data_IF_790524999354
#
_entry.id   IF_790524999354
#
_cell.length_a   1.000
_cell.length_b   1.000
_cell.length_c   1.000
_cell.angle_alpha   90.00
_cell.angle_beta   90.00
_cell.angle_gamma   90.00
#
_symmetry.space_group_name_H-M   'P 1'
#
loop_
_entity.id
_entity.type
_entity.pdbx_description
1 polymer ?
#
# COMPACT_ATOMS: atom_id res chain seq x y z
N UNK A 1 7.08 -6.16 6.11
CA UNK A 1 6.12 -6.07 5.17
C UNK A 1 4.70 -5.26 5.60
N UNK A 2 4.67 -3.89 4.87
CA UNK A 2 3.60 -2.79 5.20
C UNK A 2 2.47 -2.95 4.19
N UNK A 3 1.30 -3.48 4.81
CA UNK A 3 0.01 -3.54 3.74
C UNK A 3 -0.70 -2.20 3.70
N UNK A 4 -0.76 -1.90 2.64
CA UNK A 4 -1.61 -0.21 2.13
C UNK A 4 -3.03 -0.83 1.45
N UNK A 5 -3.68 -1.94 1.65
CA UNK A 5 -4.52 -2.02 0.87
C UNK A 5 -5.76 -1.70 1.85
N UNK A 6 -7.18 -0.86 1.66
CA UNK A 6 -7.92 -0.30 2.27
C UNK A 6 -8.96 -1.82 2.96
N UNK A 7 -9.45 -2.82 2.20
CA UNK A 7 -9.46 -4.02 2.26
C UNK A 7 -8.61 -5.18 2.21
N UNK A 8 -7.83 -5.76 2.76
CA UNK A 8 -6.74 -6.38 3.14
C UNK A 8 -7.31 -7.89 2.95
N UNK A 9 -8.22 -8.12 1.68
CA UNK A 9 -8.66 -9.82 1.71
C UNK A 9 -8.35 -9.71 0.24
N UNK A 10 -8.02 -11.61 -0.23
CA UNK A 10 -7.21 -11.80 -1.69
C UNK A 10 -8.20 -13.20 -1.73
N UNK A 11 -8.60 -12.71 -3.10
CA UNK A 11 -8.67 -14.73 -3.56
C UNK A 11 -7.54 -15.83 -3.67
N UNK A 12 -6.10 -15.10 -3.83
CA UNK A 12 -5.21 -15.94 -3.89
C UNK A 12 -4.92 -16.24 -2.50
N UNK A 13 -5.03 -17.47 -2.64
CA UNK A 13 -4.40 -18.29 -1.12
C UNK A 13 -3.14 -17.43 -0.49
N UNK A 14 -3.22 -17.72 0.77
CA UNK A 14 -2.06 -16.85 1.32
C UNK A 14 -1.80 -15.15 1.63
N UNK A 15 -2.50 -14.57 0.84
CA UNK A 15 -2.88 -13.00 0.70
C UNK A 15 -3.86 -12.53 1.55
N UNK A 16 -4.81 -13.16 1.97
CA UNK A 16 -5.74 -12.28 2.97
C UNK A 16 -4.77 -11.98 4.52
N UNK A 17 -5.16 -11.05 5.14
CA UNK A 17 -4.79 -10.69 6.27
C UNK A 17 -3.89 -11.71 7.31
N UNK A 18 -5.01 -12.37 7.59
CA UNK A 18 -4.36 -13.06 8.60
C UNK A 18 -3.85 -14.57 8.21
N UNK A 19 -3.78 -14.93 7.50
CA UNK A 19 -2.88 -15.86 6.73
C UNK A 19 -1.62 -15.60 5.99
N UNK A 20 -1.46 -14.39 5.46
CA UNK A 20 -0.23 -13.58 5.26
C UNK A 20 0.18 -13.12 6.57
N UNK A 21 -0.06 -12.60 7.19
CA UNK A 21 0.24 -11.77 8.68
C UNK A 21 1.14 -13.24 9.80
N UNK A 22 0.81 -14.28 9.34
CA UNK A 22 1.06 -15.57 9.81
C UNK A 22 2.56 -16.27 9.09
N UNK A 23 2.43 -16.39 8.01
CA UNK A 23 2.90 -16.84 7.04
C UNK A 23 4.67 -15.55 7.12
N UNK A 24 4.47 -14.77 6.86
CA UNK A 24 5.07 -13.80 7.49
C UNK A 24 6.45 -13.74 8.86
N UNK A 25 5.59 -14.08 9.53
CA UNK A 25 5.83 -14.07 11.51
C UNK A 25 6.40 -15.84 11.25
N UNK A 26 6.12 -16.52 10.65
CA UNK A 26 7.14 -17.83 10.92
C UNK A 26 8.53 -17.69 10.09
N UNK A 27 8.82 -16.64 8.93
CA UNK A 27 9.94 -16.63 8.41
C UNK A 27 10.65 -15.34 9.08
N UNK A 28 9.84 -14.52 10.05
CA UNK A 28 10.69 -13.63 11.25
C UNK A 28 10.62 -12.11 10.40
N UNK A 29 9.66 -12.16 9.57
CA UNK A 29 8.76 -10.65 8.95
C UNK A 29 7.70 -10.15 9.54
N UNK A 30 7.80 -9.19 10.17
CA UNK A 30 6.62 -8.60 10.75
C UNK A 30 5.35 -8.06 9.77
N UNK A 31 4.94 -7.89 10.28
CA UNK A 31 3.43 -6.96 9.26
C UNK A 31 2.91 -6.34 9.74
N UNK A 32 2.30 -5.25 9.52
CA UNK A 32 1.39 -4.11 9.59
C UNK A 32 0.69 -3.68 8.46
N UNK A 33 -0.56 -3.38 9.10
CA UNK A 33 -1.41 -2.89 8.57
C UNK A 33 -1.88 -2.03 8.64
N UNK A 34 -1.32 -0.67 7.58
CA UNK A 34 -2.26 1.13 7.37
C UNK A 34 -3.48 1.19 6.22
N UNK A 35 -4.53 0.47 6.85
CA UNK A 35 -5.48 1.10 6.38
C UNK A 35 -5.85 2.12 5.56
N UNK A 36 -5.31 3.46 5.97
CA UNK A 36 -5.77 4.68 5.91
C UNK A 36 -4.89 4.80 4.44
N UNK A 37 -4.02 4.03 4.50
CA UNK A 37 -2.83 4.38 2.92
C UNK A 37 -3.65 3.79 2.00
N UNK A 38 -4.69 3.00 2.24
CA UNK A 38 -5.17 2.23 1.00
C UNK A 38 -6.42 2.96 0.33
N UNK A 39 -6.49 2.91 -1.00
CA UNK A 39 -7.17 3.87 -2.07
C UNK A 39 -8.62 3.38 -1.93
N UNK A 40 -10.06 4.87 -1.59
CA UNK A 40 -11.06 4.36 -0.38
C UNK A 40 -11.86 3.83 -2.02
N UNK A 41 -13.28 3.61 -2.13
CA UNK A 41 -13.84 2.81 -2.95
C UNK A 41 -14.00 3.63 -4.20
N UNK A 42 -14.45 4.57 -4.09
CA UNK A 42 -14.19 5.56 -5.71
C UNK A 42 -12.73 5.75 -6.14
N UNK A 43 -11.92 5.72 -5.78
CA UNK A 43 -10.55 5.63 -6.30
C UNK A 43 -10.09 3.87 -6.65
N UNK A 44 -10.72 3.02 -6.17
CA UNK A 44 -10.94 1.43 -6.48
C UNK A 44 -11.11 1.53 -7.67
N UNK A 45 -12.71 2.37 -7.63
CA UNK A 45 -13.68 2.15 -8.89
C UNK A 45 -12.71 2.66 -10.15
N UNK A 46 -12.54 4.07 -10.02
CA UNK A 46 -11.77 4.47 -10.87
C UNK A 46 -10.41 3.80 -12.11
N UNK A 47 -9.80 3.09 -10.68
CA UNK A 47 -8.64 2.39 -10.95
C UNK A 47 -9.45 1.58 -12.41
N UNK A 48 -10.26 0.45 -11.44
CA UNK A 48 -10.78 -0.98 -11.79
C UNK A 48 -11.53 -0.11 -13.70
N UNK A 49 -12.03 1.16 -13.47
CA UNK A 49 -12.25 1.72 -15.09
C UNK A 49 -11.21 2.19 -16.31
N UNK A 50 -10.12 2.20 -15.20
CA UNK A 50 -8.85 2.59 -16.22
C UNK A 50 -8.58 3.98 -16.26
N UNK A 51 -9.35 4.82 -15.50
CA UNK A 51 -9.36 6.15 -15.33
C UNK A 51 -8.31 6.70 -14.32
N UNK A 52 -7.00 6.64 -14.66
CA UNK A 52 -5.56 6.90 -13.86
C UNK A 52 -5.62 8.55 -13.20
N UNK A 53 -6.00 9.30 -13.96
CA UNK A 53 -6.13 10.83 -13.66
C UNK A 53 -7.24 11.18 -12.38
N UNK A 54 -8.39 10.14 -12.49
CA UNK A 54 -9.07 9.99 -11.63
C UNK A 54 -8.52 9.85 -10.55
N UNK A 55 -8.24 8.64 -10.60
CA UNK A 55 -7.28 7.85 -8.74
C UNK A 55 -6.91 9.10 -8.85
N UNK A 56 -5.71 9.33 -9.33
CA UNK A 56 -4.45 9.50 -8.66
C UNK A 56 -5.64 11.04 -7.86
N UNK A 57 -6.21 11.96 -8.71
CA UNK A 57 -7.19 12.82 -7.99
C UNK A 57 -7.44 12.28 -6.49
N UNK A 58 -8.05 11.32 -6.61
CA UNK A 58 -9.26 10.64 -5.38
C UNK A 58 -8.27 10.39 -4.00
N UNK A 59 -6.68 10.03 -4.39
CA UNK A 59 -6.00 9.12 -3.90
C UNK A 59 -5.13 10.74 -2.98
N UNK A 60 -4.60 11.35 -3.74
CA UNK A 60 -4.17 12.83 -3.20
C UNK A 60 -5.24 13.05 -2.17
N UNK A 61 -6.36 13.29 -2.61
CA UNK A 61 -7.27 14.05 -1.24
C UNK A 61 -7.33 12.57 -0.01
N UNK A 62 -7.68 11.34 0.20
CA UNK A 62 -6.96 10.53 1.08
C UNK A 62 -5.52 10.77 1.71
N UNK A 63 -4.44 10.81 0.93
CA UNK A 63 -3.71 11.23 1.76
C UNK A 63 -3.53 12.52 2.38
N UNK A 64 -4.47 13.61 2.57
CA UNK A 64 -4.64 14.48 3.34
C UNK A 64 -5.24 14.62 4.60
N UNK A 65 -6.30 13.59 4.54
CA UNK A 65 -6.77 13.07 5.52
C UNK A 65 -5.95 12.64 7.11
N UNK A 66 -6.44 13.44 8.13
CA UNK A 66 -5.17 13.13 9.58
C UNK A 66 -5.02 11.72 9.59
N UNK A 67 -5.49 10.77 9.18
CA UNK A 67 -5.23 9.33 9.47
C UNK A 67 -4.46 9.21 8.34
N UNK A 68 -4.55 9.41 7.63
CA UNK A 68 -3.24 9.04 6.18
C UNK A 68 -1.83 9.64 6.67
N UNK A 69 -1.82 10.87 6.81
CA UNK A 69 -1.19 11.25 7.56
C UNK A 69 -0.05 10.53 8.51
N UNK A 70 -0.64 10.35 9.40
CA UNK A 70 -0.47 9.56 10.50
C UNK A 70 0.53 8.43 10.17
N UNK A 71 -0.42 7.73 9.28
CA UNK A 71 -0.07 6.18 8.70
C UNK A 71 1.23 6.31 7.87
N UNK A 72 0.77 7.46 7.44
CA UNK A 72 2.27 7.99 6.29
C UNK A 72 3.65 7.66 7.27
N UNK A 73 3.67 9.10 7.85
CA UNK A 73 4.50 8.94 9.28
C UNK A 73 5.14 8.05 9.75
N UNK A 74 4.16 7.17 9.96
CA UNK A 74 4.47 5.23 10.45
C UNK A 74 5.47 5.01 9.57
N UNK A 75 4.79 4.41 8.46
CA UNK A 75 5.20 3.71 7.34
C UNK A 75 7.00 4.45 6.83
N UNK A 76 6.95 6.01 7.09
CA UNK A 76 8.16 6.30 6.98
C UNK A 76 8.97 5.82 7.90
N UNK A 77 8.74 5.89 9.11
CA UNK A 77 9.82 5.49 9.97
C UNK A 77 10.08 4.35 10.25
N UNK A 78 8.93 3.49 10.13
CA UNK A 78 9.17 1.44 9.55
C UNK A 78 10.14 1.60 8.45
N UNK A 79 10.21 2.04 7.24
CA UNK A 79 10.93 2.08 6.41
C UNK A 79 12.40 2.77 6.53
N UNK A 80 12.90 3.76 7.28
CA UNK A 80 14.25 4.02 7.62
C UNK A 80 14.76 3.21 9.11
N UNK A 81 14.07 2.42 9.66
CA UNK A 81 15.02 1.52 10.59
C UNK A 81 15.36 0.27 10.08
N UNK A 82 14.22 -0.16 8.55
CA UNK A 82 14.64 -1.78 8.11
C UNK A 82 13.96 -1.48 6.39
N UNK A 83 15.18 -2.29 6.01
CA UNK A 83 14.62 -2.62 4.20
C UNK A 83 12.62 -3.12 4.58
N UNK A 84 11.69 -2.40 4.00
CA UNK A 84 10.48 -2.88 4.01
C UNK A 84 9.81 -3.00 2.82
N UNK A 85 8.78 -3.80 2.23
CA UNK A 85 8.15 -3.87 1.41
C UNK A 85 7.24 -3.37 1.55
N UNK A 86 6.32 -2.95 0.37
CA UNK A 86 4.50 -2.13 0.65
C UNK A 86 3.83 -3.10 -0.57
N UNK A 87 2.68 -3.66 0.28
CA UNK A 87 1.65 -4.17 -0.62
C UNK A 87 0.41 -3.84 -1.02
N UNK A 88 0.08 -4.11 -2.24
CA UNK A 88 -1.28 -4.15 -2.28
C UNK A 88 -1.47 -4.82 -3.19
N UNK A 89 -3.07 -4.47 -4.23
CA UNK A 89 -3.63 -5.35 -4.96
C UNK A 89 -3.06 -5.12 -5.89
N UNK A 90 -2.63 -4.07 -6.63
CA UNK A 90 -2.07 -4.55 -8.06
C UNK A 90 -0.66 -5.22 -8.33
N UNK A 91 -0.49 -6.02 -8.92
CA UNK A 91 0.62 -6.61 -9.80
C UNK A 91 1.59 -6.04 -10.34
N UNK A 92 1.26 -5.18 -11.31
CA UNK A 92 1.68 -3.96 -12.01
C UNK A 92 1.80 -2.68 -10.90
N UNK A 93 2.71 -1.97 -10.71
CA UNK A 93 3.07 -0.83 -10.14
C UNK A 93 2.57 0.40 -10.77
N UNK A 94 2.75 0.44 -12.20
CA UNK A 94 2.45 1.41 -12.86
C UNK A 94 0.81 1.51 -12.84
N UNK A 95 -0.37 0.79 -12.40
CA UNK A 95 -1.63 1.15 -12.57
C UNK A 95 -2.00 0.95 -10.57
N UNK A 96 -1.35 1.28 -10.03
CA UNK A 96 -1.31 0.96 -8.33
C UNK A 96 -1.24 2.21 -7.78
N UNK A 97 -1.82 2.52 -6.46
CA UNK A 97 -1.86 3.43 -5.60
C UNK A 97 -0.33 3.57 -4.27
N UNK A 98 0.11 2.63 -4.42
CA UNK A 98 1.64 2.47 -3.93
C UNK A 98 2.13 2.62 -4.59
N UNK A 99 2.41 2.89 -6.23
CA UNK A 99 3.53 3.65 -6.67
C UNK A 99 3.19 5.23 -6.53
N UNK A 100 2.12 5.99 -6.38
CA UNK A 100 1.49 7.24 -5.91
C UNK A 100 1.96 7.54 -4.79
N UNK A 101 1.80 6.65 -3.48
CA UNK A 101 2.24 6.75 -2.36
C UNK A 101 3.57 6.79 -2.05
N UNK A 102 4.67 6.22 -2.29
CA UNK A 102 6.28 6.05 -2.43
C UNK A 102 6.61 7.40 -2.94
N UNK A 103 6.35 8.02 -4.45
CA UNK A 103 6.42 8.77 -4.57
C UNK A 103 6.08 10.26 -4.11
N UNK A 104 5.19 10.39 -3.16
CA UNK A 104 5.02 11.12 -2.28
C UNK A 104 5.56 10.95 -1.01
N UNK A 105 5.45 9.94 -0.52
CA UNK A 105 6.13 10.41 0.79
C UNK A 105 7.46 9.79 1.20
N UNK A 106 8.49 9.14 0.30
CA UNK A 106 9.30 8.64 0.19
C UNK A 106 10.17 9.09 -1.67
N UNK A 107 9.88 9.91 -1.86
CA UNK A 107 10.64 10.56 -3.43
C UNK A 107 12.14 10.28 -3.65
N UNK A 108 13.17 9.98 -2.65
CA UNK A 108 14.50 9.61 -2.50
C UNK A 108 15.05 8.75 -2.62
N UNK A 109 13.69 7.85 -2.18
CA UNK A 109 13.93 5.73 -2.04
C UNK A 109 14.42 5.49 -3.22
N UNK A 110 15.04 4.40 -2.92
CA UNK A 110 15.59 3.88 -3.98
C UNK A 110 14.13 2.50 -3.74
N UNK A 111 13.88 2.05 -4.80
CA UNK A 111 12.46 1.41 -4.82
C UNK A 111 12.59 0.48 -6.11
N UNK A 112 12.53 -1.19 -5.42
CA UNK A 112 12.43 -2.34 -6.55
C UNK A 112 11.02 -2.73 -6.12
N UNK A 113 10.48 -2.83 -7.66
CA UNK A 113 9.19 -3.52 -8.02
C UNK A 113 9.54 -5.22 -7.82
N UNK A 114 8.41 -5.52 -6.90
CA UNK A 114 8.15 -7.63 -7.21
C UNK A 114 7.39 -7.48 -7.29
N UNK A 115 7.29 -8.91 -8.13
CA UNK A 115 6.05 -9.54 -8.84
C UNK A 115 6.00 -10.27 -8.52
N UNK A 116 4.74 -10.98 -8.00
CA UNK A 116 4.35 -12.50 -7.73
C UNK A 116 3.34 -13.23 -8.32
#
# INVERSE_FOLDING_TARGET
>A
MIDVRAIPNSRRPGFSKTPLRNALEEVGIDYVHLRALGTPADGRAAARAGRQAELERIYAGQLELPEAIAQEAQMIELARETPSAVLCYERDPGGCHRTLLLSAATPDAEVVHLYA
#
